data_IF_306094025206
#
_entry.id   IF_306094025206
#
_cell.length_a   1.000
_cell.length_b   1.000
_cell.length_c   1.000
_cell.angle_alpha   90.00
_cell.angle_beta   90.00
_cell.angle_gamma   90.00
#
_symmetry.space_group_name_H-M   'P 1'
#
loop_
_entity.id
_entity.type
_entity.pdbx_description
1 polymer ?
#
# COMPACT_ATOMS: atom_id res chain seq x y z
N UNK A 1 39.03 53.95 -49.27
CA UNK A 1 38.14 52.60 -49.36
C UNK A 1 38.95 51.13 -49.38
N UNK A 2 38.81 51.27 -48.04
CA UNK A 2 39.99 49.75 -47.77
C UNK A 2 38.67 48.04 -47.65
N UNK A 3 38.82 47.44 -48.63
CA UNK A 3 38.56 46.38 -48.53
C UNK A 3 39.03 45.51 -47.78
N UNK A 4 37.97 44.67 -46.58
CA UNK A 4 38.74 43.44 -45.33
C UNK A 4 39.33 42.94 -46.31
N UNK A 5 40.27 42.36 -46.28
CA UNK A 5 40.87 40.52 -46.74
C UNK A 5 40.01 39.74 -45.96
N UNK A 6 39.24 39.14 -47.13
CA UNK A 6 38.56 37.73 -46.75
C UNK A 6 39.32 36.68 -46.14
N UNK A 7 39.51 36.63 -44.51
CA UNK A 7 40.76 35.62 -44.34
C UNK A 7 40.33 34.31 -45.01
N UNK A 8 41.25 33.85 -45.49
CA UNK A 8 41.39 32.63 -45.95
C UNK A 8 41.15 31.75 -45.24
N UNK A 9 39.87 30.56 -44.90
CA UNK A 9 39.54 29.48 -44.13
C UNK A 9 40.20 28.65 -44.22
N UNK A 10 41.23 28.61 -43.34
CA UNK A 10 42.00 27.53 -43.03
C UNK A 10 41.17 26.05 -43.14
N UNK A 11 41.61 25.27 -44.04
CA UNK A 11 40.93 23.90 -44.17
C UNK A 11 41.04 23.05 -43.03
N UNK A 12 39.61 22.58 -42.08
CA UNK A 12 39.68 22.56 -41.13
C UNK A 12 40.48 20.86 -41.06
N UNK A 13 41.78 20.39 -40.73
CA UNK A 13 42.05 19.09 -40.97
C UNK A 13 41.15 17.80 -40.67
N UNK A 14 40.68 17.32 -41.85
CA UNK A 14 39.65 16.41 -41.70
C UNK A 14 40.01 15.28 -40.80
N UNK A 15 41.08 15.15 -40.17
CA UNK A 15 41.51 14.44 -39.16
C UNK A 15 40.49 14.61 -37.91
N UNK A 16 40.39 16.12 -37.30
CA UNK A 16 40.04 16.47 -36.40
C UNK A 16 38.10 16.39 -36.16
N UNK A 17 37.80 16.75 -37.61
CA UNK A 17 36.34 15.88 -37.74
C UNK A 17 36.19 14.50 -37.57
N UNK A 18 37.17 13.51 -37.91
CA UNK A 18 36.96 11.92 -37.64
C UNK A 18 36.88 12.16 -36.01
N UNK A 19 38.27 12.91 -35.74
CA UNK A 19 38.31 12.48 -34.33
C UNK A 19 36.89 12.92 -33.44
N UNK A 20 36.54 13.87 -33.38
CA UNK A 20 35.00 14.28 -32.70
C UNK A 20 34.26 13.32 -33.18
N UNK A 21 33.82 13.08 -34.17
CA UNK A 21 32.69 12.17 -34.39
C UNK A 21 32.83 10.39 -33.67
N UNK A 22 34.14 10.34 -33.98
CA UNK A 22 34.85 8.90 -33.06
C UNK A 22 34.77 8.87 -31.55
N UNK A 23 35.29 10.35 -30.41
CA UNK A 23 34.71 10.88 -29.59
C UNK A 23 32.92 10.70 -29.20
N UNK A 24 32.67 11.21 -30.00
CA UNK A 24 31.35 11.06 -29.81
C UNK A 24 30.56 9.98 -29.93
N UNK A 25 30.79 8.56 -31.16
CA UNK A 25 30.59 7.21 -31.02
C UNK A 25 30.89 6.19 -29.71
N UNK A 26 32.19 7.03 -29.04
CA UNK A 26 32.78 6.06 -28.19
C UNK A 26 31.91 6.31 -27.17
N UNK A 27 31.29 7.70 -26.78
CA UNK A 27 31.12 7.96 -25.42
C UNK A 27 29.44 7.27 -25.35
N UNK A 28 28.86 7.29 -26.91
CA UNK A 28 27.36 6.79 -26.40
C UNK A 28 27.44 5.17 -26.31
N UNK A 29 28.36 4.46 -26.75
CA UNK A 29 28.73 3.27 -27.15
C UNK A 29 29.39 2.84 -25.69
N UNK A 30 29.64 3.76 -24.66
CA UNK A 30 29.98 3.46 -23.36
C UNK A 30 28.89 3.25 -22.49
N UNK A 31 27.91 4.87 -22.89
CA UNK A 31 26.53 4.79 -22.17
C UNK A 31 25.66 3.75 -22.50
N UNK A 32 25.47 3.14 -23.81
CA UNK A 32 24.50 2.11 -24.06
C UNK A 32 25.01 1.07 -23.29
N UNK A 33 26.37 0.57 -23.44
CA UNK A 33 26.89 -0.40 -22.24
C UNK A 33 26.27 -0.70 -21.44
N UNK A 34 26.51 0.72 -20.31
CA UNK A 34 26.36 0.87 -19.00
C UNK A 34 25.13 0.84 -18.96
N UNK A 35 24.63 1.04 -19.67
CA UNK A 35 22.64 1.19 -19.44
C UNK A 35 22.43 -0.26 -19.90
N UNK A 36 22.79 -1.16 -20.79
CA UNK A 36 22.91 -2.58 -20.94
C UNK A 36 23.11 -3.27 -19.70
N UNK A 37 23.72 -2.99 -19.18
CA UNK A 37 25.01 -3.44 -18.25
C UNK A 37 23.86 -3.62 -16.82
N UNK A 38 23.12 -1.87 -16.61
CA UNK A 38 22.42 -1.72 -15.59
C UNK A 38 21.11 -2.94 -15.97
N UNK A 39 20.69 -2.57 -17.10
CA UNK A 39 19.16 -3.52 -16.70
C UNK A 39 19.50 -4.94 -17.24
N UNK A 40 20.42 -5.62 -17.09
CA UNK A 40 20.60 -7.10 -17.43
C UNK A 40 21.22 -7.82 -15.93
N UNK A 41 22.31 -6.86 -15.16
CA UNK A 41 23.46 -7.36 -14.10
C UNK A 41 22.44 -6.88 -12.72
N UNK A 42 22.04 -5.32 -12.91
CA UNK A 42 21.13 -5.39 -11.34
C UNK A 42 20.03 -6.23 -11.45
N UNK A 43 19.14 -6.70 -12.30
CA UNK A 43 18.16 -7.52 -12.16
C UNK A 43 19.26 -9.20 -11.50
N UNK A 44 20.14 -9.27 -12.41
CA UNK A 44 20.99 -10.44 -11.73
C UNK A 44 21.40 -10.79 -10.39
N UNK A 45 21.65 -9.48 -10.00
CA UNK A 45 21.72 -9.11 -8.51
C UNK A 45 20.75 -9.29 -7.48
N UNK A 46 20.01 -8.23 -7.70
CA UNK A 46 19.15 -7.49 -7.35
C UNK A 46 17.68 -8.54 -7.24
N UNK A 47 17.56 -9.11 -8.75
CA UNK A 47 16.03 -9.39 -8.63
C UNK A 47 15.52 -8.53 -9.40
N UNK A 48 14.01 -8.60 -9.43
CA UNK A 48 13.38 -7.34 -9.93
C UNK A 48 12.84 -6.91 -8.77
N UNK A 49 13.10 -6.82 -7.67
CA UNK A 49 12.95 -6.58 -6.81
C UNK A 49 12.22 -4.95 -6.68
N UNK A 50 13.30 -3.71 -7.11
CA UNK A 50 13.41 -2.71 -7.08
C UNK A 50 12.31 -2.06 -7.92
N UNK A 51 12.12 -2.75 -9.00
CA UNK A 51 11.14 -2.29 -10.19
C UNK A 51 9.45 -3.12 -9.73
N UNK A 52 9.97 -4.14 -9.12
CA UNK A 52 8.64 -4.89 -8.48
C UNK A 52 7.59 -3.83 -7.51
N UNK A 53 8.92 -3.72 -6.82
CA UNK A 53 8.40 -2.29 -5.66
C UNK A 53 7.97 -0.95 -6.31
N UNK A 54 8.72 -0.52 -7.74
CA UNK A 54 7.79 0.62 -7.95
C UNK A 54 6.63 0.60 -9.15
N UNK A 55 6.44 -0.92 -9.13
CA UNK A 55 4.85 -1.27 -9.50
C UNK A 55 3.72 -1.44 -8.84
N UNK A 56 4.44 -1.84 -7.84
CA UNK A 56 3.56 -2.65 -6.47
C UNK A 56 3.48 -0.91 -5.90
N UNK A 57 3.80 -0.03 -5.87
CA UNK A 57 4.01 1.21 -5.15
C UNK A 57 2.78 2.21 -6.27
N UNK A 58 2.95 2.00 -7.59
CA UNK A 58 2.07 2.61 -8.15
C UNK A 58 0.84 1.77 -9.13
N UNK A 59 0.84 0.80 -8.54
CA UNK A 59 -0.58 -0.09 -9.04
C UNK A 59 -0.83 -1.27 -8.10
N UNK A 60 -0.25 -1.67 -6.98
CA UNK A 60 -0.66 -2.45 -5.70
C UNK A 60 -2.02 -1.91 -5.47
N UNK A 61 -2.28 -0.37 -5.14
CA UNK A 61 -3.58 -0.19 -4.69
C UNK A 61 -4.54 -0.50 -5.52
N UNK A 62 -4.58 -0.94 -6.74
CA UNK A 62 -5.65 -1.47 -7.97
C UNK A 62 -6.28 -3.05 -7.23
N UNK A 63 -5.17 -3.67 -7.22
CA UNK A 63 -5.35 -4.84 -6.90
C UNK A 63 -5.49 -5.13 -5.57
N UNK A 64 -5.19 -4.57 -4.43
CA UNK A 64 -5.21 -4.40 -3.18
C UNK A 64 -7.23 -4.23 -2.77
N UNK A 65 -7.94 -2.98 -4.13
CA UNK A 65 -9.15 -3.03 -3.89
C UNK A 65 -9.96 -3.99 -4.44
N UNK A 66 -9.50 -4.78 -5.41
CA UNK A 66 -10.11 -5.52 -6.32
C UNK A 66 -10.51 -6.72 -5.09
N UNK A 67 -9.09 -7.25 -4.46
CA UNK A 67 -9.28 -8.10 -3.59
C UNK A 67 -10.40 -8.66 -2.02
N UNK A 68 -9.98 -6.98 -2.01
CA UNK A 68 -10.76 -6.91 -0.45
C UNK A 68 -12.41 -6.16 -0.99
N UNK A 69 -12.36 -5.79 -2.00
CA UNK A 69 -14.03 -5.40 -2.41
C UNK A 69 -15.18 -6.06 -1.86
N UNK A 70 -14.78 -7.69 -2.20
CA UNK A 70 -15.97 -8.74 -2.00
C UNK A 70 -15.68 -8.65 -0.52
N UNK A 71 -15.14 -8.48 0.71
CA UNK A 71 -15.02 -8.74 1.87
C UNK A 71 -15.46 -6.81 2.56
N UNK A 72 -15.17 -6.08 1.86
CA UNK A 72 -15.92 -4.45 2.20
C UNK A 72 -17.43 -4.87 2.29
N UNK A 73 -17.83 -4.53 3.65
CA UNK A 73 -19.34 -4.38 4.02
C UNK A 73 -19.69 -2.79 3.91
N UNK A 74 -20.00 -2.35 3.10
CA UNK A 74 -20.57 -0.56 2.34
C UNK A 74 -21.62 -0.73 3.80
N UNK A 75 -21.21 0.09 4.67
CA UNK A 75 -21.98 0.83 5.13
C UNK A 75 -22.63 1.76 4.14
N UNK A 76 -24.15 1.86 3.92
CA UNK A 76 -24.91 2.62 2.92
C UNK A 76 -25.18 4.15 3.35
N UNK A 77 -25.42 4.11 4.95
CA UNK A 77 -25.31 5.63 5.79
C UNK A 77 -24.68 6.43 5.18
N UNK A 78 -23.25 5.88 5.64
CA UNK A 78 -22.24 6.59 5.49
C UNK A 78 -21.63 6.98 4.26
N UNK A 79 -21.89 5.92 3.10
CA UNK A 79 -21.35 6.78 1.74
C UNK A 79 -22.87 7.65 1.56
N UNK A 80 -23.75 7.78 1.67
CA UNK A 80 -24.81 8.80 1.63
C UNK A 80 -24.39 10.13 2.16
N UNK A 81 -23.99 9.93 3.18
CA UNK A 81 -23.61 11.42 3.90
C UNK A 81 -22.43 11.73 3.23
N UNK A 82 -21.70 10.77 2.85
CA UNK A 82 -20.06 11.61 2.24
C UNK A 82 -20.27 11.91 0.64
N UNK A 83 -21.51 11.25 -0.17
CA UNK A 83 -21.92 12.16 -1.42
C UNK A 83 -22.42 13.47 -1.01
N UNK A 84 -23.58 13.26 -0.21
CA UNK A 84 -24.29 14.70 0.24
C UNK A 84 -23.37 15.80 0.65
N UNK A 85 -22.78 15.46 1.58
CA UNK A 85 -21.45 16.59 2.09
C UNK A 85 -20.61 16.70 0.84
N UNK A 86 -19.82 15.68 -0.39
CA UNK A 86 -19.40 16.34 -0.99
C UNK A 86 -20.26 17.16 -2.28
N UNK A 87 -21.26 16.74 -2.16
CA UNK A 87 -22.39 17.73 -3.23
C UNK A 87 -22.16 18.95 -3.04
N UNK A 88 -22.60 18.89 -1.35
CA UNK A 88 -23.05 20.65 -0.58
C UNK A 88 -22.36 21.26 -0.85
N UNK A 89 -20.30 20.56 -0.66
CA UNK A 89 -19.28 21.35 -1.04
C UNK A 89 -19.29 21.59 -2.05
N UNK A 90 -19.19 21.13 -3.22
CA UNK A 90 -18.75 21.04 -4.58
C UNK A 90 -19.91 22.67 -5.46
N UNK A 91 -21.60 22.85 -4.65
CA UNK A 91 -22.27 23.35 -4.65
C UNK A 91 -22.09 24.77 -4.40
N UNK A 92 -21.57 24.99 -2.98
CA UNK A 92 -21.04 25.62 -2.08
C UNK A 92 -19.62 26.41 -2.58
N UNK A 93 -18.72 25.74 -2.92
CA UNK A 93 -17.82 26.35 -3.70
C UNK A 93 -18.35 26.73 -5.13
N UNK A 94 -18.91 26.32 -5.67
CA UNK A 94 -19.27 27.11 -7.11
C UNK A 94 -19.73 28.53 -6.67
N UNK A 95 -20.71 28.65 -5.98
CA UNK A 95 -21.72 29.74 -5.17
C UNK A 95 -20.62 30.54 -5.24
N UNK A 96 -19.70 30.47 -4.01
CA UNK A 96 -18.82 31.20 -3.41
C UNK A 96 -17.72 31.34 -3.91
N UNK A 97 -16.99 30.79 -4.78
CA UNK A 97 -15.87 31.78 -6.04
C UNK A 97 -16.43 32.26 -6.72
N UNK A 98 -17.97 31.95 -7.51
CA UNK A 98 -18.40 32.71 -8.29
C UNK A 98 -18.89 34.01 -8.04
N UNK A 99 -19.38 33.98 -6.53
CA UNK A 99 -19.74 35.37 -6.12
C UNK A 99 -18.27 35.98 -5.89
N UNK A 100 -16.86 35.46 -5.27
CA UNK A 100 -16.11 36.47 -4.92
C UNK A 100 -15.24 36.62 -6.32
N UNK A 101 -15.20 35.59 -7.55
CA UNK A 101 -14.60 36.15 -8.84
C UNK A 101 -15.59 37.83 -9.10
N UNK A 102 -16.44 37.66 -8.98
CA UNK A 102 -17.75 39.28 -9.58
C UNK A 102 -17.22 40.32 -8.43
N UNK A 103 -16.67 40.23 -7.12
CA UNK A 103 -16.91 41.27 -6.00
C UNK A 103 -15.30 41.65 -6.64
N UNK A 104 -13.84 40.53 -6.70
CA UNK A 104 -13.13 41.46 -7.18
C UNK A 104 -12.75 41.74 -8.64
N UNK A 105 -13.53 41.33 -9.30
CA UNK A 105 -13.90 42.59 -10.61
C UNK A 105 -14.30 43.75 -10.79
N UNK A 106 -14.82 43.95 -9.74
CA UNK A 106 -15.63 45.31 -9.61
C UNK A 106 -14.79 46.60 -8.96
N UNK A 107 -13.48 45.89 -7.83
CA UNK A 107 -12.77 46.55 -7.46
C UNK A 107 -11.49 47.35 -8.17
N UNK A 108 -11.47 46.64 -9.13
CA UNK A 108 -9.99 47.14 -10.17
C UNK A 108 -10.65 48.40 -11.24
N UNK A 109 -11.16 49.72 -10.72
CA UNK A 109 -11.02 50.96 -12.15
C UNK A 109 -10.15 50.97 -13.27
N UNK A 110 -9.40 50.50 -13.27
CA UNK A 110 -8.27 50.64 -14.43
C UNK A 110 -7.63 49.59 -15.18
N UNK A 111 -8.12 48.22 -15.28
CA UNK A 111 -7.42 47.15 -16.57
C UNK A 111 -7.85 45.89 -16.57
N UNK A 112 -8.56 46.34 -17.99
CA UNK A 112 -8.93 45.07 -18.93
C UNK A 112 -10.05 44.37 -18.67
N UNK A 113 -11.36 45.03 -18.48
CA UNK A 113 -12.94 44.69 -18.76
C UNK A 113 -12.41 43.17 -18.44
N UNK A 114 -12.80 42.19 -17.46
CA UNK A 114 -12.89 40.89 -17.68
C UNK A 114 -14.87 40.96 -17.85
N UNK A 115 -15.28 41.66 -18.44
CA UNK A 115 -17.07 41.95 -18.65
C UNK A 115 -16.98 41.06 -19.53
N UNK A 116 -17.55 39.52 -19.19
CA UNK A 116 -18.41 38.92 -20.32
C UNK A 116 -17.92 37.28 -19.86
N UNK A 117 -17.19 37.03 -18.65
CA UNK A 117 -16.68 35.39 -18.57
C UNK A 117 -17.70 34.99 -16.90
N UNK A 118 -18.02 34.19 -17.17
CA UNK A 118 -19.00 33.71 -16.39
C UNK A 118 -18.07 32.37 -15.56
N UNK A 119 -18.03 32.18 -14.47
CA UNK A 119 -17.20 31.57 -13.18
C UNK A 119 -18.14 29.81 -14.04
N UNK A 120 -17.05 29.06 -14.34
CA UNK A 120 -17.13 27.38 -15.32
C UNK A 120 -17.44 26.66 -14.46
N UNK A 121 -18.55 26.05 -14.27
CA UNK A 121 -18.43 24.57 -13.38
C UNK A 121 -16.76 23.83 -13.42
N UNK A 122 -16.30 23.84 -14.82
CA UNK A 122 -15.03 22.69 -14.33
C UNK A 122 -14.05 23.19 -13.79
N UNK A 123 -14.12 24.46 -13.52
CA UNK A 123 -13.35 25.25 -12.32
C UNK A 123 -13.54 24.75 -10.67
N UNK A 124 -14.75 24.61 -10.28
CA UNK A 124 -15.20 24.19 -9.17
C UNK A 124 -15.28 22.84 -9.09
N UNK A 125 -15.18 21.89 -10.25
CA UNK A 125 -14.76 20.21 -10.08
C UNK A 125 -13.50 20.01 -10.35
N UNK A 126 -12.66 21.02 -10.54
CA UNK A 126 -11.21 20.98 -10.58
C UNK A 126 -11.20 21.08 -8.94
N UNK A 127 -11.44 22.21 -8.28
CA UNK A 127 -11.41 22.41 -7.21
C UNK A 127 -11.72 21.13 -5.77
N UNK A 128 -12.92 20.45 -6.26
CA UNK A 128 -13.57 19.67 -5.46
C UNK A 128 -12.58 18.36 -5.91
N UNK A 129 -12.18 18.19 -7.23
CA UNK A 129 -11.48 16.66 -7.14
C UNK A 129 -10.23 17.27 -6.63
N UNK A 130 -9.13 18.03 -6.53
CA UNK A 130 -8.17 18.38 -5.74
C UNK A 130 -8.19 18.13 -4.53
N UNK A 131 -9.56 19.05 -3.42
CA UNK A 131 -9.47 18.55 -2.27
C UNK A 131 -10.20 17.25 -1.69
N UNK A 132 -10.72 16.47 -2.83
CA UNK A 132 -11.04 14.90 -2.30
C UNK A 132 -9.84 13.92 -2.41
N UNK A 133 -8.71 14.43 -3.47
CA UNK A 133 -7.34 13.84 -3.83
C UNK A 133 -6.30 14.57 -2.51
N UNK A 134 -6.73 15.21 -1.87
CA UNK A 134 -6.23 15.56 -0.98
C UNK A 134 -6.19 14.75 0.65
N UNK A 135 -7.63 14.52 0.38
CA UNK A 135 -8.76 14.05 1.60
C UNK A 135 -8.41 12.48 1.59
N UNK A 136 -8.23 11.88 0.21
CA UNK A 136 -7.61 10.69 0.20
C UNK A 136 -6.18 10.35 0.33
N UNK A 137 -5.22 10.96 0.35
CA UNK A 137 -3.82 11.26 0.38
C UNK A 137 -3.43 11.32 1.91
N UNK A 138 -4.02 12.12 2.46
CA UNK A 138 -4.17 12.33 4.39
C UNK A 138 -4.63 10.95 4.74
N UNK A 139 -5.80 10.63 4.86
CA UNK A 139 -6.47 9.63 5.35
C UNK A 139 -5.80 7.78 5.14
N UNK A 140 -4.57 7.89 3.82
CA UNK A 140 -3.65 6.82 3.39
C UNK A 140 -2.74 7.18 3.88
N UNK A 141 -1.66 8.35 4.59
CA UNK A 141 -1.12 8.79 4.84
C UNK A 141 -1.52 7.97 6.45
N UNK A 142 -2.19 8.34 7.20
CA UNK A 142 -2.86 8.50 8.86
C UNK A 142 -2.64 6.52 8.71
N UNK A 143 -3.39 5.92 7.36
CA UNK A 143 -3.04 4.58 7.41
C UNK A 143 -1.86 3.95 7.38
N UNK A 144 -1.11 4.63 6.65
CA UNK A 144 0.26 3.78 6.17
C UNK A 144 1.13 4.15 7.95
N UNK A 145 1.05 5.94 8.65
CA UNK A 145 1.41 6.22 9.64
C UNK A 145 1.31 5.04 11.01
N UNK A 146 -0.11 4.79 11.08
CA UNK A 146 -0.20 3.54 11.78
C UNK A 146 0.45 1.92 11.97
N UNK A 147 0.08 1.72 10.75
CA UNK A 147 1.29 0.73 10.06
C UNK A 147 2.54 0.37 10.46
N UNK A 148 2.78 1.87 10.16
CA UNK A 148 4.34 2.07 10.71
C UNK A 148 4.87 1.77 12.12
N UNK A 149 3.60 2.54 12.83
CA UNK A 149 3.70 3.01 14.51
C UNK A 149 3.57 1.38 14.63
N UNK A 150 2.75 0.51 14.52
CA UNK A 150 2.42 -0.70 14.90
C UNK A 150 4.07 -1.67 14.58
N UNK A 151 4.28 -1.54 13.56
CA UNK A 151 5.51 -2.00 13.09
C UNK A 151 6.74 -1.65 13.85
N UNK A 152 6.94 -0.58 14.12
CA UNK A 152 8.38 0.01 15.12
C UNK A 152 7.65 0.06 16.66
N UNK A 153 6.79 -0.63 16.88
CA UNK A 153 6.39 -0.78 18.79
C UNK A 153 6.21 -2.49 18.49
N UNK A 154 5.88 -3.23 18.02
CA UNK A 154 6.14 -4.67 17.73
C UNK A 154 7.44 -4.61 18.95
N UNK A 155 7.67 -5.97 19.34
CA UNK A 155 8.63 -6.39 20.43
C UNK A 155 9.36 -7.51 19.53
N UNK A 156 8.75 -7.65 18.31
CA UNK A 156 9.24 -8.68 17.26
C UNK A 156 10.54 -8.60 16.65
N UNK A 157 11.32 -9.09 16.29
CA UNK A 157 12.29 -8.69 14.97
C UNK A 157 11.73 -8.75 13.69
N UNK A 158 11.74 -7.12 13.22
CA UNK A 158 11.06 -7.00 11.78
C UNK A 158 11.55 -7.90 10.34
N UNK A 159 12.81 -8.66 10.97
CA UNK A 159 13.71 -9.23 10.23
C UNK A 159 13.75 -10.49 11.05
N UNK A 160 12.99 -11.05 11.39
CA UNK A 160 12.91 -12.90 11.43
C UNK A 160 12.55 -13.50 10.46
N UNK A 161 13.55 -14.10 9.91
CA UNK A 161 13.42 -15.03 8.97
C UNK A 161 12.27 -16.13 8.82
N UNK A 162 11.15 -16.07 9.80
CA UNK A 162 11.11 -17.41 10.20
C UNK A 162 9.94 -17.35 9.19
N UNK A 163 9.44 -17.51 8.52
CA UNK A 163 8.42 -17.48 7.06
C UNK A 163 7.51 -18.53 7.87
N UNK A 164 8.11 -19.16 8.25
CA UNK A 164 6.87 -20.39 9.62
C UNK A 164 5.83 -19.71 10.32
N UNK A 165 6.54 -18.87 11.18
CA UNK A 165 5.25 -17.93 11.94
C UNK A 165 4.65 -17.26 11.31
N UNK A 166 5.08 -16.58 10.52
CA UNK A 166 4.10 -15.66 9.36
C UNK A 166 3.02 -16.16 8.92
N UNK A 167 3.26 -17.73 8.68
CA UNK A 167 2.65 -18.47 7.52
C UNK A 167 1.68 -18.93 9.00
N UNK A 168 2.15 -19.26 9.79
CA UNK A 168 1.12 -19.75 11.34
C UNK A 168 0.47 -18.99 11.48
N UNK A 169 0.67 -17.76 11.85
CA UNK A 169 0.15 -16.92 12.47
C UNK A 169 -1.15 -16.18 11.39
N UNK A 170 -0.60 -16.53 10.03
CA UNK A 170 -1.97 -15.95 9.27
C UNK A 170 -2.84 -16.96 8.71
N UNK A 171 -2.61 -18.46 8.97
CA UNK A 171 -3.63 -19.61 8.98
C UNK A 171 -4.59 -19.47 10.08
N UNK A 172 -3.80 -19.17 11.33
CA UNK A 172 -4.69 -19.12 12.48
C UNK A 172 -5.66 -17.98 12.24
N UNK A 173 -5.44 -16.92 12.03
CA UNK A 173 -6.23 -15.53 12.29
C UNK A 173 -7.59 -15.77 12.10
N UNK A 174 -8.18 -16.78 11.49
CA UNK A 174 -9.46 -16.91 11.35
C UNK A 174 -10.25 -17.35 12.38
N UNK A 175 -9.37 -18.72 12.78
CA UNK A 175 -9.93 -19.28 14.25
C UNK A 175 -9.63 -18.14 15.74
N UNK A 176 -8.23 -17.58 15.32
CA UNK A 176 -8.58 -16.56 16.80
C UNK A 176 -9.23 -15.68 16.14
N UNK A 177 -9.74 -14.82 15.46
CA UNK A 177 -10.99 -14.27 15.04
C UNK A 177 -12.65 -14.60 15.61
N UNK A 178 -12.13 -16.07 14.87
CA UNK A 178 -14.00 -16.59 15.61
C UNK A 178 -14.02 -17.03 16.99
N UNK A 179 -12.84 -17.35 17.85
CA UNK A 179 -12.85 -17.16 19.25
C UNK A 179 -13.03 -15.92 19.54
N UNK A 180 -12.54 -14.80 19.20
CA UNK A 180 -12.88 -13.54 19.69
C UNK A 180 -14.16 -12.79 19.76
N UNK A 181 -15.01 -13.56 18.61
CA UNK A 181 -16.03 -13.11 18.12
C UNK A 181 -17.17 -13.59 19.11
N UNK A 182 -16.75 -15.43 19.55
CA UNK A 182 -17.25 -15.73 20.50
C UNK A 182 -17.36 -15.05 21.76
N UNK A 183 -16.03 -14.70 22.09
CA UNK A 183 -16.12 -14.12 23.48
C UNK A 183 -16.63 -12.55 23.87
N UNK A 184 -16.99 -12.10 22.46
CA UNK A 184 -17.50 -10.64 22.77
C UNK A 184 -18.74 -10.72 22.62
N UNK A 185 -19.61 -12.09 22.05
CA UNK A 185 -21.03 -12.09 22.36
C UNK A 185 -21.67 -12.67 23.48
N UNK A 186 -20.50 -13.94 24.06
CA UNK A 186 -21.25 -14.66 25.31
C UNK A 186 -19.91 -14.15 26.56
N UNK A 187 -19.51 -14.02 26.28
CA UNK A 187 -18.32 -13.14 27.41
C UNK A 187 -17.52 -14.38 28.48
N UNK A 188 -17.36 -15.73 27.36
CA UNK A 188 -17.31 -16.74 27.72
C UNK A 188 -15.83 -17.25 26.70
N UNK A 189 -15.18 -18.21 26.76
CA UNK A 189 -14.22 -18.31 25.82
C UNK A 189 -14.51 -20.47 25.10
N UNK A 190 -15.06 -20.64 24.38
CA UNK A 190 -15.19 -21.59 23.51
C UNK A 190 -14.57 -22.61 24.13
N UNK A 191 -15.36 -24.01 24.36
CA UNK A 191 -15.09 -25.26 24.83
C UNK A 191 -14.29 -26.13 23.12
N UNK A 192 -14.59 -25.40 21.95
CA UNK A 192 -14.25 -26.38 20.91
C UNK A 192 -14.66 -25.44 19.66
N UNK A 193 -14.08 -25.76 18.70
CA UNK A 193 -13.96 -24.94 17.44
C UNK A 193 -15.87 -25.09 16.56
N UNK A 194 -16.18 -25.83 17.10
CA UNK A 194 -18.37 -26.28 16.91
C UNK A 194 -18.70 -24.78 17.73
N UNK A 195 -18.09 -24.72 18.98
CA UNK A 195 -19.05 -23.54 19.92
C UNK A 195 -18.95 -22.04 19.15
N UNK A 196 -17.18 -22.03 18.67
CA UNK A 196 -16.94 -20.62 18.05
C UNK A 196 -17.66 -20.40 16.91
N UNK A 197 -18.40 -21.32 16.41
CA UNK A 197 -19.02 -21.50 15.00
C UNK A 197 -17.73 -21.29 13.56
N UNK A 198 -16.46 -21.82 14.16
CA UNK A 198 -15.41 -22.31 13.16
C UNK A 198 -15.22 -23.66 13.41
N UNK A 199 -15.51 -23.78 11.84
CA UNK A 199 -15.76 -24.97 10.57
C UNK A 199 -14.08 -24.52 10.03
N UNK A 200 -13.54 -25.78 10.37
CA UNK A 200 -12.37 -25.93 9.98
C UNK A 200 -12.24 -26.45 8.32
N UNK A 201 -12.19 -24.79 7.42
CA UNK A 201 -11.51 -24.79 6.11
C UNK A 201 -10.27 -25.60 6.08
N UNK A 202 -10.96 -26.68 5.25
CA UNK A 202 -9.23 -26.87 4.86
C UNK A 202 -8.48 -26.07 4.25
N UNK A 203 -7.07 -25.79 5.00
CA UNK A 203 -6.43 -24.83 4.54
C UNK A 203 -6.25 -25.18 3.10
N UNK A 204 -6.42 -23.76 2.69
CA UNK A 204 -6.16 -23.36 1.32
C UNK A 204 -4.56 -23.36 1.14
N UNK A 205 -3.97 -22.94 1.82
CA UNK A 205 -2.11 -22.68 1.76
C UNK A 205 -1.66 -24.29 1.81
N UNK A 206 -0.84 -24.23 1.57
CA UNK A 206 -0.45 -25.76 0.65
C UNK A 206 0.60 -25.73 2.05
N UNK A 207 0.91 -25.41 3.09
CA UNK A 207 1.94 -25.22 4.51
C UNK A 207 1.05 -25.33 5.50
N UNK A 208 -0.04 -25.15 6.15
CA UNK A 208 -0.35 -25.68 7.11
C UNK A 208 -1.26 -27.06 7.16
N UNK A 209 -1.24 -28.01 7.57
CA UNK A 209 -2.19 -28.91 8.07
C UNK A 209 -3.32 -28.85 8.29
N UNK A 210 -3.44 -28.69 9.50
CA UNK A 210 -4.53 -28.35 10.51
C UNK A 210 -4.36 -26.79 11.10
N UNK A 211 -5.69 -26.48 11.21
CA UNK A 211 -6.10 -24.97 12.39
C UNK A 211 -7.44 -25.58 12.86
N UNK A 212 -6.70 -25.83 14.41
CA UNK A 212 -7.95 -26.44 15.45
C UNK A 212 -8.45 -25.26 16.48
N UNK A 213 -9.45 -25.15 17.31
CA UNK A 213 -9.73 -24.60 18.42
C UNK A 213 -9.86 -25.52 19.41
N UNK A 214 -9.29 -25.50 20.66
CA UNK A 214 -9.19 -26.77 21.32
C UNK A 214 -9.63 -26.17 22.68
N UNK A 215 -9.47 -26.65 23.93
CA UNK A 215 -10.45 -26.31 25.08
C UNK A 215 -9.76 -24.92 25.47
N UNK A 216 -11.04 -24.01 26.10
CA UNK A 216 -10.55 -22.21 26.43
C UNK A 216 -10.00 -21.79 25.12
N UNK A 217 -10.23 -22.09 23.80
CA UNK A 217 -10.34 -21.15 22.62
C UNK A 217 -8.69 -20.78 22.31
N UNK A 218 -7.93 -22.12 22.60
CA UNK A 218 -6.59 -22.23 22.47
C UNK A 218 -6.37 -22.64 21.33
N UNK A 219 -6.07 -21.82 20.04
CA UNK A 219 -5.79 -21.70 18.33
C UNK A 219 -4.72 -22.70 18.60
N UNK A 220 -4.78 -23.54 18.00
CA UNK A 220 -3.69 -24.57 17.31
C UNK A 220 -3.28 -24.75 15.50
N UNK A 221 -2.57 -24.15 15.28
CA UNK A 221 -2.14 -24.35 13.56
C UNK A 221 -1.02 -25.76 13.45
N UNK A 222 -1.28 -26.64 12.99
CA UNK A 222 -0.15 -27.68 12.70
C UNK A 222 0.65 -27.20 11.25
N UNK A 223 1.66 -27.19 11.05
CA UNK A 223 2.25 -27.50 9.84
C UNK A 223 2.41 -28.58 9.37
N UNK A 224 2.45 -28.57 7.92
CA UNK A 224 2.34 -29.63 6.69
C UNK A 224 3.93 -29.68 6.70
N UNK A 225 4.54 -30.91 6.90
CA UNK A 225 6.00 -30.81 6.50
C UNK A 225 6.50 -30.91 5.03
N UNK A 226 7.31 -29.70 4.59
CA UNK A 226 7.27 -29.81 2.99
C UNK A 226 8.78 -29.39 2.64
N UNK A 227 9.66 -28.92 3.75
CA UNK A 227 10.82 -28.38 3.95
C UNK A 227 11.58 -29.65 5.32
N UNK A 228 13.23 -29.85 4.59
CA UNK A 228 14.06 -30.31 5.69
C UNK A 228 14.69 -29.78 6.48
N UNK A 229 14.29 -28.69 6.96
CA UNK A 229 14.58 -28.05 8.52
C UNK A 229 13.51 -27.64 8.71
N UNK A 230 11.95 -28.37 8.80
CA UNK A 230 11.33 -27.82 10.22
C UNK A 230 10.91 -29.40 10.54
N UNK A 231 10.75 -29.26 12.07
CA UNK A 231 10.53 -31.10 12.13
C UNK A 231 8.70 -31.03 12.06
N UNK A 232 8.39 -32.02 11.71
CA UNK A 232 7.20 -32.76 11.33
C UNK A 232 6.76 -32.74 12.87
N UNK A 233 5.18 -32.03 12.66
CA UNK A 233 4.50 -32.07 13.82
C UNK A 233 4.59 -30.93 15.03
N UNK A 234 5.48 -29.60 14.53
CA UNK A 234 5.62 -28.45 14.96
C UNK A 234 3.81 -27.93 15.10
N UNK A 235 3.88 -27.61 16.11
CA UNK A 235 2.55 -26.39 16.40
C UNK A 235 3.23 -25.04 17.08
N UNK A 236 2.17 -24.19 16.40
CA UNK A 236 2.01 -22.73 16.64
C UNK A 236 0.70 -22.85 17.70
N UNK A 237 0.68 -22.85 19.18
CA UNK A 237 -0.20 -22.67 20.06
C UNK A 237 -0.33 -21.17 20.26
N UNK A 238 -1.67 -20.86 20.01
CA UNK A 238 -2.01 -19.33 21.03
C UNK A 238 -2.83 -19.28 22.03
N UNK A 239 -2.42 -19.19 22.82
CA UNK A 239 -3.80 -19.02 23.74
C UNK A 239 -3.92 -17.89 24.53
N UNK A 240 -5.68 -17.53 24.57
CA UNK A 240 -6.15 -16.23 25.06
C UNK A 240 -5.49 -15.96 26.41
N UNK A 241 -5.04 -14.74 26.84
CA UNK A 241 -4.94 -14.64 28.02
C UNK A 241 -6.08 -14.23 28.78
N UNK A 242 -6.33 -14.57 29.53
CA UNK A 242 -6.69 -15.15 31.05
C UNK A 242 -7.37 -13.58 31.75
N UNK A 243 -6.33 -12.46 31.85
CA UNK A 243 -7.00 -11.09 31.98
C UNK A 243 -7.63 -9.91 31.27
N UNK A 244 -7.82 -10.86 29.89
CA UNK A 244 -8.76 -10.10 28.86
C UNK A 244 -9.85 -9.36 29.20
N UNK A 245 -10.08 -9.89 30.73
CA UNK A 245 -11.91 -9.44 31.32
C UNK A 245 -11.55 -8.01 31.58
N UNK A 246 -10.15 -7.23 31.62
CA UNK A 246 -10.05 -5.92 31.85
C UNK A 246 -10.29 -4.55 30.66
N UNK A 247 -10.34 -5.32 29.36
CA UNK A 247 -10.18 -4.87 28.38
C UNK A 247 -11.43 -4.91 27.49
N UNK A 248 -11.68 -5.59 27.79
CA UNK A 248 -12.71 -6.10 26.38
C UNK A 248 -12.30 -6.57 25.01
N UNK A 249 -10.65 -7.20 25.53
CA UNK A 249 -10.44 -7.37 24.22
C UNK A 249 -9.28 -8.78 24.46
N UNK A 250 -8.85 -9.93 24.10
CA UNK A 250 -8.17 -11.08 24.44
C UNK A 250 -7.03 -10.35 23.62
N UNK A 251 -5.82 -10.74 24.39
CA UNK A 251 -4.41 -10.84 24.17
C UNK A 251 -4.48 -11.96 23.96
N UNK A 252 -2.89 -12.48 23.04
CA UNK A 252 -2.93 -13.85 22.40
C UNK A 252 -1.35 -14.19 22.86
N UNK A 253 -1.31 -14.85 23.46
CA UNK A 253 0.00 -15.54 23.98
C UNK A 253 0.32 -17.05 23.01
N UNK A 254 1.33 -16.47 21.50
CA UNK A 254 1.29 -17.84 20.72
C UNK A 254 3.16 -17.96 21.22
N UNK A 255 3.02 -19.20 21.25
CA UNK A 255 4.41 -20.25 21.54
C UNK A 255 4.54 -21.27 20.48
N UNK A 256 5.54 -21.59 20.23
CA UNK A 256 5.78 -22.65 19.55
C UNK A 256 5.74 -23.73 20.63
N UNK A 257 5.54 -24.93 20.17
CA UNK A 257 5.51 -26.21 21.10
C UNK A 257 5.39 -28.00 20.14
N UNK A 258 5.73 -28.51 20.74
CA UNK A 258 5.57 -29.94 20.36
C UNK A 258 4.03 -30.33 20.88
N UNK A 259 3.66 -31.29 19.69
CA UNK A 259 2.15 -31.99 20.45
C UNK A 259 2.28 -32.40 21.29
N UNK A 260 1.27 -32.60 22.23
CA UNK A 260 1.16 -33.04 23.47
C UNK A 260 1.25 -34.66 23.46
N UNK A 261 2.01 -35.24 24.10
CA UNK A 261 2.08 -36.50 23.46
C UNK A 261 1.03 -37.31 24.97
#
# INVERSE_FOLDING_TARGET
>A
MNTPLVGASTPERPLQRVLQILKVFLKWTVYVLAFLAYLFIFPAIFGFWPLELIFYLAFGWIFFIVINLESMEVNRLLLFEGVFFALALWVGIHYFLGWLYRAWGSSDGGGVALSGRVWRWRWSTSGLALVLLLFVAGIGTIGATHQFAWLFNADEPLLENDKKRMIAANEGSGARNAVAKYYKSTGRLPQSGEDAGYVPELSKSSLASTVQIREKGVVVVTLRERRPWWKEGEELICAPEEDAKSKGEIEWNCRWGSPAR
#
